data_IF_634420442024
#
_entry.id   IF_634420442024
#
_cell.length_a   1.000
_cell.length_b   1.000
_cell.length_c   1.000
_cell.angle_alpha   90.00
_cell.angle_beta   90.00
_cell.angle_gamma   90.00
#
_symmetry.space_group_name_H-M   'P 1'
#
loop_
_entity.id
_entity.type
_entity.pdbx_description
1 polymer ?
#
# COMPACT_ATOMS: atom_id res chain seq x y z
N UNK A 1 25.19 -14.42 21.44
CA UNK A 1 25.10 -12.97 20.93
C UNK A 1 24.16 -11.77 21.21
N UNK A 2 22.90 -12.20 21.67
CA UNK A 2 21.96 -11.41 22.08
C UNK A 2 22.37 -10.74 23.52
N UNK A 3 23.51 -11.26 24.79
CA UNK A 3 23.95 -11.07 25.87
C UNK A 3 24.91 -10.63 25.73
N UNK A 4 25.11 -9.98 24.34
CA UNK A 4 26.93 -8.97 24.45
C UNK A 4 26.87 -7.98 25.00
N UNK A 5 27.91 -7.46 25.51
CA UNK A 5 28.65 -6.46 26.38
C UNK A 5 28.64 -5.45 25.78
N UNK A 6 28.30 -4.98 24.29
CA UNK A 6 28.95 -3.94 23.37
C UNK A 6 27.07 -3.61 23.18
N UNK A 7 26.22 -3.66 23.20
CA UNK A 7 24.92 -3.29 22.96
C UNK A 7 24.57 -3.10 21.66
N UNK A 8 25.36 -4.28 21.04
CA UNK A 8 25.29 -4.28 19.76
C UNK A 8 24.00 -5.69 19.44
N UNK A 9 22.54 -4.75 18.26
CA UNK A 9 21.76 -6.11 17.70
C UNK A 9 22.22 -6.74 17.10
N UNK A 10 21.36 -7.70 17.61
CA UNK A 10 21.24 -9.33 16.42
C UNK A 10 20.32 -9.36 15.51
N UNK A 11 20.35 -8.87 14.28
CA UNK A 11 19.72 -9.10 13.18
C UNK A 11 19.28 -10.26 12.69
N UNK A 12 18.37 -11.14 12.75
CA UNK A 12 18.40 -12.37 11.38
C UNK A 12 17.57 -12.24 10.61
N UNK A 13 17.69 -13.29 9.77
CA UNK A 13 16.47 -13.40 8.26
C UNK A 13 15.14 -13.60 8.99
N UNK A 14 14.59 -12.78 9.04
CA UNK A 14 12.77 -13.34 8.71
C UNK A 14 12.47 -14.14 8.14
N UNK A 15 12.99 -14.44 6.51
CA UNK A 15 12.67 -14.91 5.92
C UNK A 15 12.93 -16.34 5.49
N UNK A 16 13.83 -17.14 6.64
CA UNK A 16 14.08 -18.61 7.08
C UNK A 16 12.87 -18.58 8.12
N UNK A 17 12.64 -20.00 7.56
CA UNK A 17 11.42 -20.89 7.94
C UNK A 17 11.67 -21.47 9.03
N UNK A 18 13.05 -22.39 9.36
CA UNK A 18 13.00 -23.22 10.59
C UNK A 18 13.20 -22.80 11.90
N UNK A 19 12.33 -23.40 12.57
CA UNK A 19 11.94 -23.45 13.82
C UNK A 19 11.89 -22.02 14.46
N UNK A 20 11.41 -21.44 13.78
CA UNK A 20 11.59 -19.52 14.54
C UNK A 20 11.08 -19.23 16.01
N UNK A 21 10.20 -20.06 16.35
CA UNK A 21 9.86 -19.91 17.64
C UNK A 21 10.88 -20.65 18.81
N UNK A 22 10.92 -21.81 18.54
CA UNK A 22 11.78 -22.70 19.30
C UNK A 22 13.33 -21.64 19.96
N UNK A 23 13.51 -21.27 18.78
CA UNK A 23 14.89 -20.02 18.66
C UNK A 23 14.35 -18.53 19.90
N UNK A 24 13.91 -18.18 19.35
CA UNK A 24 12.90 -17.16 20.35
C UNK A 24 12.64 -17.37 21.19
N UNK A 25 11.96 -18.54 21.84
CA UNK A 25 11.94 -18.99 23.25
C UNK A 25 13.66 -19.56 23.79
N UNK A 26 14.43 -20.27 23.07
CA UNK A 26 15.68 -20.29 23.77
C UNK A 26 16.39 -18.68 24.53
N UNK A 27 16.38 -17.64 23.09
CA UNK A 27 16.87 -16.49 23.03
C UNK A 27 16.28 -15.61 24.50
N UNK A 28 14.87 -15.98 24.67
CA UNK A 28 14.14 -15.56 25.85
C UNK A 28 14.33 -15.96 27.29
N UNK A 29 15.11 -17.36 27.66
CA UNK A 29 15.33 -18.02 28.31
C UNK A 29 16.88 -17.82 28.97
N UNK A 30 17.25 -17.83 27.85
CA UNK A 30 18.85 -17.75 27.94
C UNK A 30 19.76 -16.32 27.20
N UNK A 31 19.37 -15.10 27.00
CA UNK A 31 19.49 -14.14 26.11
C UNK A 31 18.81 -12.82 26.34
N UNK A 32 19.07 -11.96 25.13
CA UNK A 32 18.25 -11.02 25.68
C UNK A 32 17.67 -10.61 24.22
N UNK A 33 15.93 -10.52 24.38
CA UNK A 33 15.18 -10.10 23.38
C UNK A 33 15.22 -8.93 22.81
N UNK A 34 15.68 -7.69 23.66
CA UNK A 34 15.92 -6.34 23.28
C UNK A 34 16.99 -6.12 22.47
N UNK A 35 17.99 -6.79 22.20
CA UNK A 35 18.89 -7.09 21.24
C UNK A 35 19.04 -8.15 19.94
N UNK A 36 17.65 -8.16 20.06
CA UNK A 36 17.31 -9.65 19.00
C UNK A 36 16.39 -8.61 18.25
N UNK A 37 16.68 -8.79 16.40
CA UNK A 37 15.55 -8.04 15.86
C UNK A 37 15.67 -8.81 14.22
N UNK A 38 15.03 -8.98 13.62
CA UNK A 38 14.59 -9.40 11.97
C UNK A 38 14.65 -8.27 10.92
N UNK A 39 14.94 -8.97 10.13
CA UNK A 39 14.52 -7.89 8.56
C UNK A 39 14.93 -9.25 7.40
N UNK A 40 13.57 -9.03 6.52
CA UNK A 40 13.21 -9.58 5.41
C UNK A 40 14.80 -9.94 4.52
N UNK A 41 14.63 -11.08 3.75
CA UNK A 41 15.75 -10.70 3.00
C UNK A 41 15.33 -9.89 2.20
N UNK A 42 16.30 -9.80 0.95
CA UNK A 42 16.24 -8.99 -0.28
C UNK A 42 16.68 -9.52 -1.53
N UNK A 43 15.71 -10.00 -2.92
CA UNK A 43 16.01 -10.58 -4.08
C UNK A 43 16.28 -9.73 -5.04
N UNK A 44 17.53 -9.94 -5.74
CA UNK A 44 18.29 -9.49 -6.83
C UNK A 44 17.80 -10.26 -7.90
N UNK A 45 17.62 -11.26 -7.96
CA UNK A 45 17.21 -12.08 -8.59
C UNK A 45 15.56 -12.03 -9.35
N UNK A 46 15.07 -11.46 -10.54
CA UNK A 46 13.34 -11.71 -11.00
C UNK A 46 12.76 -12.73 -10.16
N UNK A 47 11.54 -12.60 -10.13
CA UNK A 47 10.42 -13.65 -9.83
C UNK A 47 11.24 -14.32 -8.34
N UNK A 48 11.54 -13.94 -7.57
CA UNK A 48 12.45 -14.67 -6.42
C UNK A 48 12.38 -14.48 -5.27
N UNK A 49 11.30 -13.08 -5.51
CA UNK A 49 11.17 -12.32 -3.99
C UNK A 49 9.70 -13.13 -3.21
N UNK A 50 9.23 -12.80 -2.41
CA UNK A 50 8.08 -13.22 -1.25
C UNK A 50 7.17 -12.86 -1.54
N UNK A 51 6.15 -13.43 -1.34
CA UNK A 51 4.62 -13.04 -1.79
C UNK A 51 4.03 -11.98 -0.75
N UNK A 52 3.41 -10.95 -0.87
CA UNK A 52 3.04 -10.17 0.28
C UNK A 52 2.35 -10.99 1.74
N UNK A 53 1.72 -11.54 1.28
CA UNK A 53 1.49 -12.66 2.41
C UNK A 53 2.00 -13.38 3.22
N UNK A 54 2.93 -13.93 2.58
CA UNK A 54 3.82 -14.70 3.51
C UNK A 54 4.86 -13.51 4.07
N UNK A 55 5.22 -12.34 3.12
CA UNK A 55 6.14 -11.31 4.10
C UNK A 55 5.52 -10.94 5.52
N UNK A 56 3.67 -10.40 5.44
CA UNK A 56 3.45 -10.04 6.35
C UNK A 56 2.80 -11.34 7.58
N UNK A 57 2.98 -12.38 7.08
CA UNK A 57 2.80 -13.90 7.91
C UNK A 57 3.93 -14.05 9.10
N UNK A 58 5.26 -13.68 8.32
CA UNK A 58 6.66 -13.98 8.96
C UNK A 58 6.80 -12.69 9.84
N UNK A 59 6.78 -11.62 9.58
CA UNK A 59 6.71 -10.58 9.82
C UNK A 59 5.63 -10.41 11.22
N UNK A 60 4.86 -10.76 10.99
CA UNK A 60 3.58 -11.23 12.27
C UNK A 60 3.77 -12.02 13.43
N UNK A 61 4.32 -13.30 12.79
CA UNK A 61 5.22 -14.05 14.37
C UNK A 61 6.05 -13.30 15.02
N UNK A 62 7.08 -12.53 14.47
CA UNK A 62 8.19 -12.16 15.11
C UNK A 62 7.55 -10.99 16.08
N UNK A 63 6.48 -10.02 15.37
CA UNK A 63 5.86 -9.11 16.33
C UNK A 63 4.91 -9.47 17.13
N UNK A 64 4.37 -11.00 17.21
CA UNK A 64 3.52 -11.80 18.18
C UNK A 64 4.66 -11.74 19.46
N UNK A 65 6.05 -11.63 19.24
CA UNK A 65 6.86 -11.58 20.54
C UNK A 65 7.31 -10.32 20.75
N UNK A 66 6.79 -8.98 19.91
CA UNK A 66 7.58 -7.84 20.33
C UNK A 66 9.22 -7.74 19.57
N UNK A 67 9.46 -8.65 18.92
CA UNK A 67 10.53 -8.71 18.13
C UNK A 67 10.41 -7.59 16.72
N UNK A 68 11.31 -6.25 16.54
CA UNK A 68 11.48 -5.67 15.87
C UNK A 68 11.21 -6.13 13.98
N UNK A 69 11.11 -5.79 13.29
CA UNK A 69 11.43 -6.34 12.18
C UNK A 69 11.49 -5.09 10.94
N UNK A 70 12.51 -5.17 10.11
CA UNK A 70 12.87 -4.95 8.73
C UNK A 70 12.49 -4.99 7.10
N UNK A 71 12.08 -4.59 6.79
CA UNK A 71 11.61 -5.60 5.05
C UNK A 71 11.87 -4.04 3.81
N UNK A 72 12.66 -4.41 2.77
CA UNK A 72 13.14 -4.05 1.67
C UNK A 72 11.96 -4.26 0.49
N UNK A 73 12.41 -2.43 -0.30
CA UNK A 73 11.15 -2.02 -1.07
C UNK A 73 12.60 -1.73 -2.04
N UNK A 74 11.84 -1.76 -3.58
CA UNK A 74 12.68 -1.81 -4.75
C UNK A 74 12.93 0.21 -5.30
N UNK A 75 13.94 0.48 -5.59
CA UNK A 75 14.19 1.59 -6.55
C UNK A 75 14.13 1.29 -7.61
N UNK A 76 13.25 2.30 -9.02
CA UNK A 76 13.31 1.90 -9.93
C UNK A 76 14.39 2.57 -10.87
N UNK A 77 14.96 3.37 -10.05
CA UNK A 77 15.82 4.38 -10.94
C UNK A 77 17.16 3.75 -10.54
N UNK A 78 17.92 3.07 -9.49
CA UNK A 78 18.95 2.30 -9.66
C UNK A 78 19.58 1.27 -10.35
N UNK A 79 20.73 1.10 -10.67
CA UNK A 79 21.09 0.26 -11.33
C UNK A 79 21.37 -0.82 -11.07
N UNK A 80 21.57 -2.02 -11.63
CA UNK A 80 21.75 -3.74 -11.59
C UNK A 80 22.70 -3.84 -10.75
N UNK A 81 23.30 -3.55 -9.65
CA UNK A 81 24.66 -3.64 -9.22
C UNK A 81 24.86 -5.00 -8.72
N UNK A 82 23.59 -5.55 -8.28
CA UNK A 82 23.75 -6.34 -7.28
C UNK A 82 23.36 -8.09 -7.80
N UNK A 83 22.89 -7.81 -9.35
CA UNK A 83 22.98 -8.45 -10.22
C UNK A 83 22.72 -7.99 -11.66
N UNK A 84 23.44 -8.64 -12.57
CA UNK A 84 23.61 -7.69 -13.60
C UNK A 84 21.85 -7.96 -14.60
N UNK A 85 21.39 -9.41 -14.44
CA UNK A 85 20.31 -9.77 -14.94
C UNK A 85 18.76 -9.40 -14.17
N UNK A 86 19.08 -8.45 -13.33
CA UNK A 86 17.63 -8.33 -11.97
C UNK A 86 17.64 -7.37 -12.42
N UNK A 87 16.33 -6.73 -11.90
CA UNK A 87 16.08 -5.05 -11.99
C UNK A 87 15.42 -5.03 -10.35
N UNK A 88 15.47 -4.16 -9.45
CA UNK A 88 14.90 -4.14 -8.43
C UNK A 88 15.17 -4.39 -7.05
N UNK A 89 15.21 -4.20 -6.48
CA UNK A 89 16.39 -5.43 -4.98
C UNK A 89 14.80 -5.15 -4.01
N UNK A 90 14.30 -5.81 -3.69
CA UNK A 90 12.94 -5.80 -2.72
C UNK A 90 12.68 -7.22 -2.21
N UNK A 91 11.89 -7.08 -0.84
CA UNK A 91 11.75 -8.71 -0.21
C UNK A 91 10.05 -9.15 -1.15
N UNK A 92 8.89 -8.21 -1.41
CA UNK A 92 8.10 -8.76 -1.89
C UNK A 92 7.84 -8.63 -3.71
N UNK A 93 7.73 -9.61 -4.49
CA UNK A 93 8.10 -9.57 -5.68
C UNK A 93 7.11 -8.81 -6.36
N UNK A 94 5.82 -8.94 -5.95
CA UNK A 94 4.85 -7.60 -6.31
C UNK A 94 5.35 -6.58 -6.63
N UNK A 95 5.94 -5.77 -5.44
CA UNK A 95 6.89 -4.40 -5.19
C UNK A 95 8.22 -4.07 -6.02
N UNK A 96 8.38 -5.07 -7.28
CA UNK A 96 9.92 -4.94 -7.96
C UNK A 96 9.82 -3.66 -8.88
N UNK A 97 8.52 -4.10 -9.37
CA UNK A 97 8.17 -2.79 -10.64
C UNK A 97 7.18 -1.71 -9.98
N UNK A 98 6.92 -1.73 -8.95
CA UNK A 98 6.02 -0.59 -8.18
C UNK A 98 6.50 0.22 -7.40
N UNK A 99 6.43 1.45 -8.02
CA UNK A 99 7.02 2.84 -6.91
C UNK A 99 7.25 3.05 -5.95
N UNK A 100 8.78 3.11 -4.89
CA UNK A 100 8.75 3.14 -4.07
C UNK A 100 7.66 3.52 -2.58
N UNK A 101 7.38 4.59 -3.12
CA UNK A 101 6.46 5.41 -2.12
C UNK A 101 4.83 4.73 -2.13
N UNK A 102 4.78 3.78 -3.18
CA UNK A 102 3.28 2.73 -3.10
C UNK A 102 3.65 1.72 -2.13
N UNK A 103 4.73 0.94 -2.83
CA UNK A 103 5.47 -0.11 -1.97
C UNK A 103 5.38 0.04 -0.34
N UNK A 104 6.10 1.00 -0.16
CA UNK A 104 6.50 1.84 1.28
C UNK A 104 4.91 1.90 2.11
N UNK A 105 3.76 2.16 1.51
CA UNK A 105 2.53 2.65 2.21
C UNK A 105 2.13 1.34 1.84
N UNK A 106 2.17 0.60 1.33
CA UNK A 106 0.94 -1.47 1.31
C UNK A 106 2.14 -2.04 2.81
N UNK A 107 3.31 -1.60 2.67
CA UNK A 107 3.86 -2.77 4.23
C UNK A 107 3.97 -1.08 5.62
N UNK A 108 3.66 -0.38 5.21
CA UNK A 108 3.87 0.97 6.49
C UNK A 108 1.88 0.26 6.45
N UNK A 109 0.84 0.08 5.97
CA UNK A 109 -0.35 -0.25 6.82
C UNK A 109 -0.96 -1.55 7.04
N UNK A 110 0.58 -2.24 7.07
CA UNK A 110 0.32 -3.24 7.92
C UNK A 110 0.51 -3.03 9.46
N UNK A 111 1.47 -2.34 9.57
CA UNK A 111 1.63 -1.58 11.25
C UNK A 111 3.14 -3.18 11.91
N UNK A 112 3.53 -4.36 11.10
CA UNK A 112 4.51 -5.05 11.06
C UNK A 112 5.61 -4.59 11.13
N UNK A 113 6.11 -3.72 10.63
CA UNK A 113 7.49 -3.12 9.97
C UNK A 113 7.72 -2.16 11.24
N UNK A 114 9.16 -1.71 11.22
CA UNK A 114 9.59 -1.09 12.51
C UNK A 114 10.30 0.48 11.55
N UNK A 115 11.29 -0.84 10.32
CA UNK A 115 11.57 0.07 9.38
C UNK A 115 12.05 -0.40 8.28
N UNK A 116 11.99 0.26 6.86
CA UNK A 116 11.56 -0.21 5.73
C UNK A 116 12.85 0.58 4.87
N UNK A 117 13.78 -0.48 4.00
CA UNK A 117 14.89 -0.15 3.60
C UNK A 117 14.99 0.03 2.16
N UNK A 118 15.31 0.77 0.98
CA UNK A 118 15.67 0.75 -0.13
C UNK A 118 16.94 -0.59 -0.33
N UNK A 119 16.68 -1.96 -0.89
CA UNK A 119 17.36 -2.84 -1.47
C UNK A 119 18.75 -2.13 -1.90
N UNK A 120 18.09 -1.40 -3.31
CA UNK A 120 19.28 -1.16 -3.69
C UNK A 120 20.19 -0.01 -3.72
N UNK A 121 20.90 0.56 -4.40
CA UNK A 121 22.15 1.96 -4.14
C UNK A 121 22.44 2.30 -5.77
N UNK A 122 22.19 3.52 -5.84
CA UNK A 122 21.49 4.71 -4.82
C UNK A 122 19.67 5.04 -5.56
N UNK A 123 18.51 5.06 -4.51
CA UNK A 123 17.68 5.38 -5.24
C UNK A 123 18.03 7.21 -5.34
N UNK A 124 16.91 7.74 -6.62
CA UNK A 124 17.52 8.96 -6.18
C UNK A 124 16.27 10.05 -5.57
N UNK A 125 16.47 11.11 -5.81
CA UNK A 125 16.70 12.19 -4.93
C UNK A 125 14.51 11.94 -4.95
N UNK A 126 14.31 12.01 -6.48
CA UNK A 126 12.53 12.39 -6.41
C UNK A 126 12.11 10.42 -5.57
N UNK A 127 12.84 9.67 -5.95
CA UNK A 127 12.45 8.25 -5.24
C UNK A 127 12.11 8.66 -3.53
N UNK A 128 13.23 8.90 -3.09
CA UNK A 128 13.79 9.21 -1.82
C UNK A 128 12.37 10.33 -1.22
N UNK A 129 12.65 11.39 -1.71
CA UNK A 129 11.66 12.04 -1.72
C UNK A 129 9.69 11.93 -1.60
N UNK A 130 9.63 11.28 -2.53
CA UNK A 130 8.25 10.15 -2.67
C UNK A 130 8.02 9.18 -1.60
N UNK A 131 8.79 8.88 -0.77
CA UNK A 131 9.17 7.69 0.69
C UNK A 131 8.71 8.71 1.61
N UNK A 132 9.64 9.23 1.71
CA UNK A 132 9.70 10.72 2.93
C UNK A 132 8.45 11.29 2.51
N UNK A 133 7.76 11.89 1.96
CA UNK A 133 6.52 12.31 1.68
C UNK A 133 5.55 11.34 2.34
N UNK A 134 5.42 10.29 1.59
CA UNK A 134 4.82 9.10 1.86
C UNK A 134 4.59 8.81 3.45
N UNK A 135 6.02 8.80 4.04
CA UNK A 135 5.76 8.54 5.44
C UNK A 135 5.50 9.62 6.31
N UNK A 136 5.19 10.93 6.34
CA UNK A 136 4.87 11.73 6.81
C UNK A 136 2.86 11.86 6.58
N UNK A 137 3.01 11.44 5.35
CA UNK A 137 1.49 11.53 5.81
C UNK A 137 0.44 10.86 6.63
N UNK A 138 -0.75 11.34 7.24
CA UNK A 138 -1.65 10.60 7.82
C UNK A 138 -2.60 10.32 6.97
N UNK A 139 -3.33 9.21 6.16
CA UNK A 139 -3.74 8.89 5.10
C UNK A 139 -2.78 8.21 4.22
N UNK A 140 -3.53 7.32 3.32
CA UNK A 140 -3.30 6.65 2.48
C UNK A 140 -3.38 7.44 1.23
N UNK A 141 -2.04 7.09 0.27
CA UNK A 141 -2.69 7.73 -1.41
C UNK A 141 -2.85 6.70 -1.85
N UNK A 142 -4.02 6.96 -2.28
CA UNK A 142 -4.32 5.22 -4.00
C UNK A 142 -3.79 6.01 -5.02
N UNK A 143 -2.76 6.01 -6.02
CA UNK A 143 -2.61 6.47 -7.14
C UNK A 143 -3.85 5.48 -8.00
N UNK A 144 -4.38 7.10 -9.24
CA UNK A 144 -5.18 6.98 -9.87
C UNK A 144 -4.78 7.12 -11.36
N UNK A 145 -5.94 7.12 -12.33
CA UNK A 145 -6.38 7.41 -14.09
C UNK A 145 -7.52 8.28 -13.54
N UNK A 146 -7.10 9.62 -13.52
CA UNK A 146 -8.60 10.21 -13.81
C UNK A 146 -9.00 10.46 -15.37
N UNK A 147 -9.91 10.62 -16.11
CA UNK A 147 -10.36 10.79 -17.26
C UNK A 147 -10.38 12.44 -17.67
N UNK A 148 -9.43 12.92 -18.57
CA UNK A 148 -9.09 14.19 -18.97
C UNK A 148 -9.94 14.76 -19.11
N UNK A 149 -11.06 14.20 -19.50
CA UNK A 149 -12.68 15.17 -19.62
C UNK A 149 -13.00 15.66 -18.37
N UNK A 150 -12.68 15.18 -17.13
CA UNK A 150 -13.33 14.92 -15.46
C UNK A 150 -13.02 16.54 -15.24
N UNK A 151 -14.17 17.29 -15.03
CA UNK A 151 -14.45 18.87 -14.86
C UNK A 151 -13.37 19.25 -13.35
N UNK A 152 -12.45 20.62 -14.03
CA UNK A 152 -11.51 20.73 -13.12
C UNK A 152 -12.10 21.03 -11.09
N UNK A 153 -13.32 21.66 -11.21
CA UNK A 153 -13.71 21.42 -9.66
C UNK A 153 -14.10 19.78 -9.39
N UNK A 154 -14.18 19.34 -10.17
CA UNK A 154 -14.22 17.49 -9.43
C UNK A 154 -13.15 16.73 -9.54
N UNK A 155 -12.57 17.09 -10.13
CA UNK A 155 -10.86 17.07 -10.40
C UNK A 155 -10.22 17.12 -9.08
N UNK A 156 -10.03 18.43 -8.41
CA UNK A 156 -9.76 19.30 -7.36
C UNK A 156 -10.53 18.47 -5.82
N UNK A 157 -12.03 18.27 -6.31
CA UNK A 157 -12.60 18.00 -4.96
C UNK A 157 -12.52 16.46 -4.66
N UNK A 158 -12.50 15.30 -5.55
CA UNK A 158 -11.52 13.77 -5.23
C UNK A 158 -10.26 13.85 -5.04
N UNK A 159 -9.13 14.53 -5.27
CA UNK A 159 -7.94 14.82 -5.19
C UNK A 159 -7.49 15.36 -4.14
N UNK A 160 -8.00 16.31 -3.55
CA UNK A 160 -8.21 16.87 -2.07
C UNK A 160 -8.78 16.72 -1.43
N UNK A 161 -9.92 15.84 -1.17
CA UNK A 161 -10.64 15.29 -0.20
C UNK A 161 -9.73 14.23 0.25
N UNK A 162 -9.79 14.16 1.61
CA UNK A 162 -9.33 13.12 2.92
C UNK A 162 -10.71 12.36 2.56
N UNK A 163 -10.33 11.12 2.63
CA UNK A 163 -11.67 10.26 2.05
C UNK A 163 -11.75 9.22 3.33
N UNK A 164 -12.75 8.67 4.19
CA UNK A 164 -13.04 7.55 4.37
C UNK A 164 -13.57 6.89 4.12
N UNK A 165 -13.90 5.16 4.12
CA UNK A 165 -14.40 4.65 3.01
C UNK A 165 -15.88 3.86 4.37
N UNK A 166 -16.91 3.59 4.17
CA UNK A 166 -17.90 3.77 4.69
C UNK A 166 -18.03 1.83 5.59
N UNK A 167 -18.28 2.11 6.77
CA UNK A 167 -18.04 0.85 7.24
C UNK A 167 -18.99 -0.51 7.01
N UNK A 168 -20.47 0.22 6.50
CA UNK A 168 -21.58 -0.49 5.61
C UNK A 168 -21.43 -0.54 4.38
N UNK A 169 -20.14 -0.96 3.67
CA UNK A 169 -19.83 -1.11 2.35
C UNK A 169 -20.05 -2.55 1.66
N UNK A 170 -21.08 -2.84 0.44
CA UNK A 170 -20.93 -3.79 -0.13
C UNK A 170 -20.05 -4.41 -0.87
N UNK A 171 -20.16 -5.59 -0.79
CA UNK A 171 -18.61 -6.62 -1.56
C UNK A 171 -18.23 -5.89 -2.39
N UNK A 172 -19.32 -5.27 -3.50
CA UNK A 172 -19.15 -4.85 -4.93
C UNK A 172 -18.43 -3.28 -4.43
N UNK A 173 -18.50 -2.60 -3.95
CA UNK A 173 -18.29 -1.07 -4.15
C UNK A 173 -17.72 -0.35 -2.57
N UNK A 174 -16.26 0.14 -2.48
CA UNK A 174 -16.21 0.68 -1.49
C UNK A 174 -16.64 2.57 -1.76
N UNK A 175 -17.05 3.00 -0.54
CA UNK A 175 -18.09 3.94 -0.62
C UNK A 175 -17.73 5.18 0.20
N UNK A 176 -17.17 6.35 -0.26
CA UNK A 176 -16.67 7.75 0.88
C UNK A 176 -17.83 8.30 0.27
N UNK A 177 -18.80 9.37 1.28
CA UNK A 177 -19.63 10.53 1.08
C UNK A 177 -18.90 11.93 1.61
N UNK A 178 -17.73 11.54 1.73
CA UNK A 178 -16.98 12.87 2.51
C UNK A 178 -17.23 14.20 0.69
N UNK A 179 -17.15 13.69 -0.32
CA UNK A 179 -17.55 13.95 -1.54
C UNK A 179 -19.01 15.16 -1.58
N UNK A 180 -19.69 14.55 -1.13
CA UNK A 180 -21.32 14.73 -1.04
C UNK A 180 -21.23 16.09 -0.93
N UNK A 181 -22.14 17.27 -1.62
CA UNK A 181 -22.10 18.62 -1.03
C UNK A 181 -23.50 18.97 -2.42
N UNK A 182 -23.51 20.73 -1.95
CA UNK A 182 -24.28 21.34 -3.40
C UNK A 182 -23.82 21.50 -4.49
N UNK A 183 -23.14 20.28 -5.18
CA UNK A 183 -22.77 20.58 -6.33
C UNK A 183 -23.42 19.91 -7.47
N UNK A 184 -23.95 20.34 -8.91
CA UNK A 184 -24.59 19.77 -9.91
C UNK A 184 -23.62 18.84 -10.94
N UNK A 185 -24.13 17.53 -10.46
CA UNK A 185 -22.97 16.30 -11.45
C UNK A 185 -23.92 15.85 -12.80
N UNK A 186 -23.89 16.57 -13.76
CA UNK A 186 -24.53 15.75 -14.72
C UNK A 186 -24.22 14.53 -15.23
N UNK A 187 -25.50 13.94 -15.72
CA UNK A 187 -25.03 12.70 -16.00
C UNK A 187 -24.16 12.39 -17.27
N UNK A 188 -23.37 11.54 -17.39
CA UNK A 188 -22.75 11.43 -18.19
C UNK A 188 -23.29 10.23 -19.21
N UNK A 189 -22.69 9.28 -20.02
CA UNK A 189 -22.70 8.14 -20.90
C UNK A 189 -22.73 7.21 -19.91
N UNK A 190 -23.46 6.10 -19.46
CA UNK A 190 -23.67 4.86 -18.57
C UNK A 190 -22.82 4.16 -19.22
N UNK A 191 -21.62 3.64 -18.71
CA UNK A 191 -20.50 2.92 -19.21
C UNK A 191 -20.65 1.51 -18.47
N UNK A 192 -19.48 0.88 -18.59
CA UNK A 192 -19.26 -0.52 -17.88
C UNK A 192 -18.46 -0.15 -16.72
N UNK A 193 -18.49 -0.59 -15.69
CA UNK A 193 -17.89 -0.35 -14.59
C UNK A 193 -17.21 -1.40 -14.02
N UNK A 194 -15.80 -1.79 -15.08
CA UNK A 194 -14.77 -2.64 -14.18
C UNK A 194 -14.21 -2.49 -12.42
N UNK A 195 -13.63 -3.59 -12.36
CA UNK A 195 -13.18 -3.83 -11.42
C UNK A 195 -12.41 -2.61 -10.92
N UNK A 196 -11.99 -1.93 -9.80
CA UNK A 196 -10.94 -0.56 -9.52
C UNK A 196 -11.52 0.61 -10.53
N UNK A 197 -12.51 0.58 -11.37
CA UNK A 197 -13.17 1.95 -11.45
C UNK A 197 -13.50 3.14 -10.42
N UNK A 198 -13.35 4.35 -11.01
CA UNK A 198 -13.71 5.60 -9.55
C UNK A 198 -14.98 5.96 -10.19
N UNK A 199 -15.72 5.78 -9.61
CA UNK A 199 -17.00 6.45 -9.53
C UNK A 199 -17.64 7.30 -9.07
N UNK A 200 -18.39 8.70 -9.52
CA UNK A 200 -19.05 9.66 -8.95
C UNK A 200 -20.46 9.70 -9.27
N UNK A 201 -21.41 9.76 -8.15
CA UNK A 201 -22.59 9.45 -8.30
C UNK A 201 -23.35 11.05 -8.82
N UNK A 202 -24.29 11.17 -9.61
CA UNK A 202 -24.51 12.37 -10.84
C UNK A 202 -25.50 12.78 -9.93
N UNK A 203 -26.83 13.59 -10.91
CA UNK A 203 -27.47 14.26 -10.19
C UNK A 203 -29.07 13.37 -10.35
N UNK A 204 -28.82 12.35 -10.57
CA UNK A 204 -30.07 11.23 -10.89
C UNK A 204 -30.10 10.41 -9.86
N UNK A 205 -29.08 10.22 -8.89
CA UNK A 205 -28.42 9.46 -7.84
C UNK A 205 -29.43 10.30 -6.50
N UNK A 206 -29.97 11.41 -7.08
CA UNK A 206 -30.72 12.28 -5.53
C UNK A 206 -29.88 12.46 -4.38
N UNK A 207 -30.26 12.26 -3.31
CA UNK A 207 -29.56 12.41 -2.17
C UNK A 207 -28.14 11.79 -1.95
N UNK A 208 -27.66 11.13 -3.02
CA UNK A 208 -26.58 10.33 -3.31
C UNK A 208 -25.61 11.26 -3.79
N UNK A 209 -25.42 12.13 -4.93
CA UNK A 209 -25.51 13.05 -5.54
C UNK A 209 -24.10 13.61 -4.91
N UNK A 210 -22.82 13.62 -5.73
CA UNK A 210 -21.26 13.44 -5.43
C UNK A 210 -20.75 12.84 -4.93
N UNK A 211 -21.21 11.27 -4.38
CA UNK A 211 -20.77 10.30 -3.42
C UNK A 211 -19.67 9.71 -4.39
N UNK A 212 -18.49 9.27 -3.72
CA UNK A 212 -17.26 8.54 -4.18
C UNK A 212 -16.84 7.22 -4.24
N UNK A 213 -16.96 6.44 -4.75
CA UNK A 213 -17.53 4.79 -5.03
C UNK A 213 -16.09 4.24 -5.90
N UNK A 214 -15.09 3.48 -5.41
CA UNK A 214 -14.15 2.90 -5.71
C UNK A 214 -14.75 0.83 -6.01
N UNK A 215 -15.00 0.56 -7.33
CA UNK A 215 -15.78 -0.26 -7.49
C UNK A 215 -14.81 -1.58 -7.11
N UNK A 216 -15.43 -2.46 -6.69
CA UNK A 216 -14.51 -4.00 -6.24
C UNK A 216 -15.10 -5.15 -6.88
N UNK A 217 -15.91 -5.14 -7.77
CA UNK A 217 -16.36 -5.90 -8.96
C UNK A 217 -16.94 -5.29 -9.75
N UNK A 218 -16.54 -6.18 -11.01
CA UNK A 218 -17.08 -6.21 -12.12
C UNK A 218 -18.72 -5.26 -11.91
N UNK A 219 -19.35 -4.31 -12.31
CA UNK A 219 -20.69 -3.74 -12.40
C UNK A 219 -21.17 -3.10 -13.44
N UNK A 220 -22.50 -3.93 -14.23
CA UNK A 220 -23.30 -3.13 -15.44
C UNK A 220 -23.30 -1.90 -15.60
N UNK A 221 -23.61 -1.46 -16.18
CA UNK A 221 -23.56 -0.32 -16.62
C UNK A 221 -24.44 0.64 -15.69
N UNK A 222 -25.12 2.27 -15.55
CA UNK A 222 -25.66 2.60 -14.61
C UNK A 222 -25.77 3.95 -14.92
N UNK A 223 -27.39 4.46 -15.10
CA UNK A 223 -27.56 6.15 -15.22
C UNK A 223 -27.22 7.05 -14.33
N UNK A 224 -26.69 6.21 -12.77
CA UNK A 224 -26.67 7.28 -11.50
C UNK A 224 -25.76 7.43 -11.11
N UNK A 225 -24.25 6.96 -12.18
CA UNK A 225 -22.81 7.37 -11.62
C UNK A 225 -22.26 7.68 -12.69
N UNK A 226 -21.34 8.26 -13.02
CA UNK A 226 -20.40 8.97 -13.68
C UNK A 226 -19.13 7.87 -13.71
N UNK A 227 -18.26 7.37 -14.26
CA UNK A 227 -17.33 6.71 -14.26
C UNK A 227 -16.09 7.79 -14.42
N UNK A 228 -15.18 8.23 -13.75
CA UNK A 228 -14.38 9.12 -13.40
C UNK A 228 -13.34 9.00 -13.62
N UNK A 229 -12.50 7.53 -13.26
CA UNK A 229 -11.48 7.25 -13.81
C UNK A 229 -11.16 5.68 -13.11
N UNK A 230 -9.89 5.55 -13.19
CA UNK A 230 -9.74 3.86 -12.87
C UNK A 230 -8.73 4.01 -11.56
N UNK A 231 -8.48 3.10 -10.63
CA UNK A 231 -6.89 2.79 -9.62
C UNK A 231 -6.07 2.22 -10.79
N UNK A 232 -4.93 2.91 -10.53
CA UNK A 232 -3.45 2.28 -11.51
C UNK A 232 -3.49 0.92 -10.73
N UNK A 233 -2.52 -0.30 -11.56
CA UNK A 233 -3.03 -1.15 -11.16
C UNK A 233 -2.31 -1.58 -10.05
N UNK A 234 -1.13 -1.12 -9.57
CA UNK A 234 -0.42 -1.42 -8.88
C UNK A 234 -1.00 -0.37 -7.29
N UNK A 235 -1.88 0.29 -7.60
CA UNK A 235 -2.34 0.39 -6.42
C UNK A 235 -3.49 -0.47 -5.81
N UNK A 236 -4.00 -1.23 -6.09
CA UNK A 236 -5.23 -2.40 -5.76
C UNK A 236 -4.71 -2.87 -4.16
N UNK A 237 -3.82 -3.21 -3.76
CA UNK A 237 -3.98 -3.53 -2.36
C UNK A 237 -4.04 -2.87 -1.19
N UNK A 238 -3.80 -1.10 -1.79
CA UNK A 238 -4.01 -0.07 -0.47
C UNK A 238 -5.32 0.07 -1.17
N UNK A 239 -6.37 0.19 -2.40
CA UNK A 239 -8.05 -0.03 -1.98
C UNK A 239 -8.14 -0.99 -1.24
N UNK A 240 -8.11 -2.46 -0.87
CA UNK A 240 -7.90 -3.30 0.14
C UNK A 240 -8.04 -3.31 1.33
N UNK A 241 -6.74 -2.57 2.00
CA UNK A 241 -6.11 -1.61 3.02
C UNK A 241 -6.87 -0.66 3.40
N UNK A 242 -7.45 -0.13 2.67
CA UNK A 242 -8.67 0.93 3.30
C UNK A 242 -10.00 0.99 3.51
N UNK A 243 -10.43 -0.35 3.33
CA UNK A 243 -12.12 -0.45 2.99
C UNK A 243 -12.51 -1.00 4.54
N UNK A 244 -13.69 -0.73 5.04
CA UNK A 244 -14.47 -0.62 6.26
C UNK A 244 -14.07 0.22 7.32
N UNK A 245 -13.83 1.46 7.09
CA UNK A 245 -13.09 2.40 7.81
C UNK A 245 -11.51 1.87 8.32
N UNK A 246 -10.66 0.78 7.82
CA UNK A 246 -9.46 0.93 8.05
C UNK A 246 -8.74 2.29 8.06
N UNK A 247 -8.49 2.68 7.09
CA UNK A 247 -7.67 4.33 6.83
C UNK A 247 -7.74 5.18 5.97
N UNK A 248 -7.68 6.55 6.73
CA UNK A 248 -7.97 7.34 5.46
C UNK A 248 -7.22 7.46 4.37
N UNK A 249 -7.91 7.80 3.44
CA UNK A 249 -6.89 7.64 2.45
C UNK A 249 -7.66 9.21 1.05
N UNK A 250 -6.65 9.31 0.07
CA UNK A 250 -6.92 10.32 -0.98
C UNK A 250 -6.58 9.62 -2.53
N UNK A 251 -7.57 9.89 -2.97
CA UNK A 251 -6.71 10.22 -4.67
C UNK A 251 -5.95 10.63 -4.82
N UNK A 252 -4.65 10.12 -5.72
CA UNK A 252 -3.12 11.19 -6.26
C UNK A 252 -3.11 10.55 -8.01
N UNK A 253 -3.87 11.72 -8.37
CA UNK A 253 -2.95 11.76 -9.99
C UNK A 253 -1.44 11.64 -9.56
N UNK A 254 -0.78 11.23 -10.52
CA UNK A 254 0.88 10.59 -10.20
C UNK A 254 0.99 10.83 -12.13
#
# INVERSE_FOLDING_TARGET
>A
MTNNPFNIQIEENSSMVDHPEKRIQTIQEKGDLKNYVTCHNFFPRNDTGLSFEDTVKFAKLYADYGIQNGVFIASLSSPNDLNASGNGVCTVEEHRYTPAHVAFSELRNTNLFDYILFGDSVPNQEELEAVARAASLDYVEIPVWLNHSLRPDLRSLVTETKLLSRPDQPETTLRATQTRGPRKIKPELAIHRPQYAITLDNELSNRYEGELQIILRDLPPTPVANVIGQVKPYGKRLVEQVKYRSLFFKLKEE
#
